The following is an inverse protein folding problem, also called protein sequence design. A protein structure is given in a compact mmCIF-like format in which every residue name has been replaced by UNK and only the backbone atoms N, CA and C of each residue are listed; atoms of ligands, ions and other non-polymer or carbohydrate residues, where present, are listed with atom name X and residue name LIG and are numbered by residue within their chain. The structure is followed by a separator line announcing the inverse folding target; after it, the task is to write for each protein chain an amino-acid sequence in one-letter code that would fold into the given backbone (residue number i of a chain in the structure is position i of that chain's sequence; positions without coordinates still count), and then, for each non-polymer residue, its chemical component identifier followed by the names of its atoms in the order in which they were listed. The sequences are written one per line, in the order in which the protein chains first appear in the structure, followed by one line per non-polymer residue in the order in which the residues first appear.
data_IF_780147997415
#
_entry.id   IF_780147997415
#
_cell.length_a   1.000
_cell.length_b   1.000
_cell.length_c   1.000
_cell.angle_alpha   90.00
_cell.angle_beta   90.00
_cell.angle_gamma   90.00
#
_symmetry.space_group_name_H-M   'P 1'
#
loop_
_entity.id
_entity.type
_entity.pdbx_description
1 polymer ?
#
# COMPACT_ATOMS: atom_id res chain seq x y z
N UNK A 1 -20.65 -22.92 -35.49
CA UNK A 1 -18.75 -23.06 -34.88
C UNK A 1 -18.74 -23.19 -33.27
N UNK A 2 -18.18 -24.04 -32.79
CA UNK A 2 -17.29 -24.61 -31.73
C UNK A 2 -16.50 -23.62 -31.71
N UNK A 3 -16.28 -22.22 -31.23
CA UNK A 3 -14.88 -21.64 -30.67
C UNK A 3 -14.91 -22.08 -29.27
N UNK A 4 -13.13 -22.72 -29.35
CA UNK A 4 -12.95 -23.47 -28.26
C UNK A 4 -12.00 -22.60 -27.40
N UNK A 5 -13.12 -22.60 -25.95
CA UNK A 5 -12.59 -21.64 -25.41
C UNK A 5 -11.47 -21.64 -23.86
N UNK A 6 -10.23 -23.10 -24.64
CA UNK A 6 -9.34 -23.46 -24.04
C UNK A 6 -8.22 -22.96 -24.56
N UNK A 7 -8.31 -21.31 -25.65
CA UNK A 7 -7.17 -20.91 -26.05
C UNK A 7 -7.07 -19.40 -25.64
N UNK A 8 -8.02 -18.99 -25.29
CA UNK A 8 -8.06 -17.71 -24.30
C UNK A 8 -7.41 -17.68 -22.97
N UNK A 9 -6.16 -16.58 -23.32
CA UNK A 9 -5.25 -16.89 -22.43
C UNK A 9 -5.22 -16.54 -21.08
N UNK A 10 -5.34 -17.20 -20.45
CA UNK A 10 -5.33 -17.61 -18.79
C UNK A 10 -4.66 -15.94 -18.38
N UNK A 11 -5.48 -15.27 -17.71
CA UNK A 11 -5.02 -14.05 -16.91
C UNK A 11 -4.81 -14.34 -15.46
N UNK A 12 -4.12 -14.82 -14.68
CA UNK A 12 -3.38 -15.28 -13.92
C UNK A 12 -3.71 -14.72 -12.62
N UNK A 13 -4.48 -13.59 -12.56
CA UNK A 13 -4.76 -12.52 -11.14
C UNK A 13 -6.54 -11.98 -11.46
N UNK A 14 -6.25 -11.58 -12.74
CA UNK A 14 -7.56 -11.30 -12.95
C UNK A 14 -8.95 -11.48 -12.91
N UNK A 15 -8.70 -13.00 -13.47
CA UNK A 15 -10.21 -13.94 -13.42
C UNK A 15 -10.32 -14.08 -11.96
N UNK A 16 -11.67 -14.21 -11.88
CA UNK A 16 -12.13 -15.06 -10.70
C UNK A 16 -12.16 -16.51 -10.63
N UNK A 17 -11.61 -17.31 -11.82
CA UNK A 17 -11.91 -18.77 -12.22
C UNK A 17 -10.60 -19.06 -12.40
N UNK A 18 -9.48 -18.51 -12.81
CA UNK A 18 -7.79 -18.43 -12.76
C UNK A 18 -6.97 -19.00 -11.85
N UNK A 19 -6.76 -20.20 -11.63
CA UNK A 19 -6.06 -21.06 -10.36
C UNK A 19 -4.47 -20.42 -10.97
N UNK A 20 -3.67 -20.50 -9.67
CA UNK A 20 -2.33 -19.87 -9.74
C UNK A 20 -1.45 -21.04 -10.10
N UNK A 21 -1.96 -22.29 -9.52
CA UNK A 21 -1.41 -23.52 -10.06
C UNK A 21 -0.80 -24.14 -11.75
N UNK A 22 -2.46 -23.43 -12.39
CA UNK A 22 -2.39 -23.23 -13.74
C UNK A 22 -0.81 -22.46 -14.45
N UNK A 23 -1.19 -21.48 -13.68
CA UNK A 23 -0.07 -20.49 -13.51
C UNK A 23 1.52 -20.79 -13.69
N UNK A 24 1.48 -22.05 -13.13
CA UNK A 24 3.03 -22.17 -12.44
C UNK A 24 3.51 -21.00 -11.52
N UNK A 25 3.02 -20.52 -11.17
CA UNK A 25 3.29 -19.36 -10.65
C UNK A 25 2.68 -19.27 -8.65
N UNK A 26 2.32 -20.23 -8.41
CA UNK A 26 2.23 -20.59 -7.13
C UNK A 26 3.53 -20.89 -6.21
N UNK A 27 3.47 -19.98 -4.92
CA UNK A 27 4.58 -19.95 -4.60
C UNK A 27 4.99 -18.78 -5.03
N UNK A 28 5.14 -18.60 -5.67
CA UNK A 28 6.16 -16.90 -6.33
C UNK A 28 5.19 -15.74 -5.93
N UNK A 29 3.67 -16.01 -6.38
CA UNK A 29 3.21 -15.04 -6.40
C UNK A 29 2.06 -14.73 -5.42
N UNK A 30 1.44 -13.80 -4.93
CA UNK A 30 0.12 -13.80 -4.36
C UNK A 30 -0.91 -13.42 -5.12
N UNK A 31 -1.30 -14.71 -5.96
CA UNK A 31 -2.61 -14.89 -6.78
C UNK A 31 -3.67 -14.50 -6.37
N UNK A 32 -3.97 -15.41 -5.29
CA UNK A 32 -5.46 -14.79 -4.48
C UNK A 32 -5.06 -14.35 -2.70
N UNK A 33 -6.23 -13.46 -2.58
CA UNK A 33 -5.91 -12.65 -1.15
C UNK A 33 -6.82 -13.86 -0.45
N UNK A 34 -5.96 -14.01 0.82
CA UNK A 34 -5.69 -14.99 1.88
C UNK A 34 -6.63 -14.12 2.79
N UNK A 35 -7.85 -13.51 2.94
CA UNK A 35 -8.49 -12.91 4.32
C UNK A 35 -8.34 -12.97 5.09
N UNK A 36 -7.55 -13.80 5.80
CA UNK A 36 -7.15 -13.68 7.53
C UNK A 36 -5.63 -12.71 7.31
N UNK A 37 -5.10 -12.87 6.61
CA UNK A 37 -3.45 -12.27 6.25
C UNK A 37 -4.46 -10.90 5.87
N UNK A 38 -5.11 -10.19 4.51
CA UNK A 38 -5.58 -8.99 4.57
C UNK A 38 -5.67 -8.66 5.78
N UNK A 39 -7.12 -9.37 6.53
CA UNK A 39 -7.73 -8.64 7.81
C UNK A 39 -6.87 -8.15 8.83
N UNK A 40 -5.59 -8.73 8.52
CA UNK A 40 -4.30 -8.89 10.07
C UNK A 40 -3.72 -7.67 9.37
N UNK A 41 -3.50 -7.22 7.85
CA UNK A 41 -2.84 -6.09 7.25
C UNK A 41 -3.53 -4.91 7.60
N UNK A 42 -5.33 -5.15 7.28
CA UNK A 42 -6.29 -4.03 7.72
C UNK A 42 -5.71 -3.37 8.82
N UNK A 43 -5.97 -4.47 9.68
CA UNK A 43 -5.98 -4.46 11.29
C UNK A 43 -4.63 -3.06 11.49
N UNK A 44 -3.39 -3.78 11.10
CA UNK A 44 -2.48 -3.50 11.57
C UNK A 44 -2.10 -2.41 11.03
N UNK A 45 -2.75 -1.89 10.03
CA UNK A 45 -2.70 -0.06 9.22
C UNK A 45 -3.55 0.76 10.07
N UNK A 46 -4.76 -0.17 10.24
CA UNK A 46 -5.95 1.32 10.93
C UNK A 46 -5.03 1.61 12.53
N UNK A 47 -4.78 0.51 12.54
CA UNK A 47 -4.32 0.70 14.55
C UNK A 47 -2.96 1.79 14.43
N UNK A 48 -2.21 1.28 13.14
CA UNK A 48 -0.96 2.28 13.38
C UNK A 48 -1.19 3.90 12.30
N UNK A 49 -2.42 4.23 12.08
CA UNK A 49 -2.67 5.21 11.42
C UNK A 49 -3.67 6.14 13.00
N UNK A 50 -4.44 4.91 13.40
CA UNK A 50 -5.11 5.60 14.76
C UNK A 50 -4.33 6.18 15.63
N UNK A 51 -3.17 5.46 16.04
CA UNK A 51 -2.01 6.06 17.10
C UNK A 51 -1.40 7.10 16.46
N UNK A 52 -1.00 7.46 15.31
CA UNK A 52 -0.86 9.03 15.12
C UNK A 52 -1.61 9.64 15.15
N UNK A 53 -2.97 9.45 15.01
CA UNK A 53 -3.94 10.19 15.12
C UNK A 53 -4.07 10.53 16.73
N UNK A 54 -3.73 9.82 17.36
CA UNK A 54 -3.92 10.27 18.62
C UNK A 54 -2.36 11.09 18.97
N UNK A 55 -1.44 10.53 18.43
CA UNK A 55 -0.26 11.57 19.02
C UNK A 55 -0.08 13.03 18.50
N UNK A 56 -1.32 13.53 17.41
CA UNK A 56 -1.57 14.64 16.94
C UNK A 56 -2.66 15.42 18.12
N UNK A 57 -3.50 14.52 18.08
CA UNK A 57 -4.83 14.82 19.28
C UNK A 57 -3.95 15.73 20.73
N UNK A 58 -3.40 14.84 21.26
CA UNK A 58 -2.15 14.85 22.37
C UNK A 58 -1.56 16.59 21.90
N UNK A 59 -0.90 16.44 21.03
CA UNK A 59 -0.01 17.45 20.84
C UNK A 59 -1.11 18.60 20.97
N UNK A 60 -1.98 18.46 19.88
CA UNK A 60 -3.06 19.07 19.79
C UNK A 60 -3.51 20.52 21.25
N UNK A 61 -3.78 19.12 22.10
CA UNK A 61 -4.42 19.86 23.29
C UNK A 61 -3.42 20.45 24.20
N UNK A 62 -2.02 20.29 24.30
CA UNK A 62 -0.93 20.62 24.66
C UNK A 62 -0.34 22.25 24.23
N UNK A 63 -0.74 21.81 22.74
CA UNK A 63 -0.14 22.92 22.34
C UNK A 63 -0.79 24.41 21.13
N UNK A 64 -2.00 23.50 21.01
CA UNK A 64 -3.15 24.16 20.32
C UNK A 64 -3.14 23.85 18.75
N UNK A 65 -1.91 22.87 18.11
CA UNK A 65 -1.36 22.84 16.86
C UNK A 65 -2.18 22.41 16.39
N UNK A 66 -3.78 21.98 16.02
CA UNK A 66 -4.74 21.20 15.81
C UNK A 66 -4.13 20.86 14.16
N UNK A 67 -3.51 22.08 13.38
CA UNK A 67 -3.64 21.76 12.12
C UNK A 67 -2.72 20.79 11.59
N UNK A 68 -2.07 20.01 12.35
CA UNK A 68 -1.01 18.70 12.50
C UNK A 68 -1.75 17.57 12.12
N UNK A 69 -3.36 17.96 12.93
CA UNK A 69 -3.90 16.25 12.86
C UNK A 69 -4.84 17.17 11.83
N UNK A 70 -5.11 17.89 11.31
CA UNK A 70 -6.08 17.93 9.99
C UNK A 70 -5.07 17.62 8.73
N UNK A 71 -3.99 18.27 8.84
CA UNK A 71 -3.56 17.83 7.16
C UNK A 71 -3.12 16.74 7.10
N UNK A 72 -2.63 15.84 8.37
CA UNK A 72 -2.58 14.49 8.48
C UNK A 72 -3.66 13.64 8.09
N UNK A 73 -4.75 13.68 8.71
CA UNK A 73 -5.96 13.30 8.42
C UNK A 73 -6.69 13.17 7.00
N UNK A 74 -6.53 14.53 6.62
CA UNK A 74 -7.01 15.09 4.99
C UNK A 74 -5.48 14.41 4.26
N UNK A 75 -4.38 14.01 4.70
CA UNK A 75 -3.84 13.44 3.53
C UNK A 75 -3.90 12.31 3.73
N UNK A 76 -3.75 11.11 4.37
CA UNK A 76 -4.32 9.90 4.62
C UNK A 76 -5.35 9.67 3.85
N UNK A 77 -6.19 10.64 4.18
CA UNK A 77 -8.14 10.31 3.07
C UNK A 77 -7.29 10.55 1.43
N UNK A 78 -7.12 11.49 1.25
CA UNK A 78 -6.28 12.00 0.08
C UNK A 78 -5.63 10.46 -0.21
N UNK A 79 -5.05 10.18 -0.15
CA UNK A 79 -3.99 9.37 -0.35
C UNK A 79 -3.92 8.18 -0.85
N UNK A 80 -4.89 6.97 0.36
CA UNK A 80 -5.52 5.95 0.16
C UNK A 80 -6.71 6.03 -0.76
N UNK A 81 -7.84 6.57 -0.62
CA UNK A 81 -8.78 6.83 -1.54
C UNK A 81 -8.78 7.26 -3.20
N UNK A 82 -7.81 8.51 -3.29
CA UNK A 82 -7.61 9.27 -4.49
C UNK A 82 -6.31 9.02 -5.25
N UNK A 83 -5.43 9.39 -4.48
CA UNK A 83 -3.42 9.05 -4.83
C UNK A 83 -2.99 7.96 -4.89
N UNK A 84 -2.81 6.90 -4.16
CA UNK A 84 -2.68 5.72 -4.77
C UNK A 84 -3.06 4.88 -5.28
N UNK A 85 -4.51 4.69 -5.33
CA UNK A 85 -5.22 4.64 -6.64
C UNK A 85 -4.97 4.59 -7.98
N UNK A 86 -4.54 6.07 -7.67
CA UNK A 86 -4.55 6.61 -9.32
C UNK A 86 -3.39 6.13 -9.56
N UNK A 87 -2.00 6.54 -8.89
CA UNK A 87 -0.70 5.94 -9.21
C UNK A 87 -0.19 4.96 -9.19
N UNK A 88 -0.38 4.07 -8.31
CA UNK A 88 -0.14 2.65 -8.28
C UNK A 88 -1.04 1.61 -7.96
N UNK A 89 -2.36 1.51 -7.86
CA UNK A 89 -3.27 0.41 -7.87
C UNK A 89 -3.59 0.51 -9.31
N UNK A 90 -4.10 1.32 -10.13
CA UNK A 90 -4.02 1.07 -11.33
C UNK A 90 -3.44 0.19 -12.46
N UNK A 91 -1.76 -0.21 -11.53
CA UNK A 91 -1.07 -0.71 -12.53
C UNK A 91 -0.84 -2.03 -12.17
N UNK A 92 -1.51 -2.68 -11.03
CA UNK A 92 -1.88 -3.87 -10.17
C UNK A 92 -2.83 -4.54 -11.08
N UNK A 93 -2.84 -6.08 -11.08
CA UNK A 93 -3.42 -6.80 -11.90
C UNK A 93 -5.17 -6.79 -11.03
N UNK A 94 -4.51 -7.06 -10.13
CA UNK A 94 -6.23 -6.99 -8.64
C UNK A 94 -6.91 -5.89 -9.13
N UNK A 95 -6.18 -4.44 -10.21
CA UNK A 95 -7.12 -3.56 -10.39
C UNK A 95 -8.29 -4.34 -11.28
N UNK A 96 -8.14 -4.86 -12.42
CA UNK A 96 -8.71 -5.39 -13.38
C UNK A 96 -10.21 -5.82 -12.68
N UNK A 97 -10.03 -6.69 -11.74
CA UNK A 97 -10.90 -7.63 -11.30
C UNK A 97 -12.26 -6.86 -11.21
N UNK A 98 -13.29 -7.60 -11.28
CA UNK A 98 -14.59 -6.49 -11.56
C UNK A 98 -15.20 -5.98 -10.16
N UNK A 99 -16.19 -4.96 -10.06
CA UNK A 99 -16.72 -4.64 -9.24
C UNK A 99 -15.92 -2.85 -8.40
N UNK A 100 -16.86 -2.58 -7.76
CA UNK A 100 -16.23 -1.08 -7.80
C UNK A 100 -15.55 -0.82 -6.23
N UNK A 101 -14.90 -1.93 -5.83
CA UNK A 101 -13.86 -1.50 -4.57
C UNK A 101 -12.73 -3.01 -5.00
N UNK A 102 -11.66 -2.23 -4.22
CA UNK A 102 -10.57 -3.15 -4.74
C UNK A 102 -10.13 -4.03 -3.64
N UNK A 103 -10.14 -5.11 -4.30
CA UNK A 103 -9.87 -6.67 -3.34
C UNK A 103 -8.80 -7.21 -3.37
N UNK A 104 -7.16 -6.26 -3.96
CA UNK A 104 -6.00 -7.08 -3.46
C UNK A 104 -5.59 -6.56 -1.53
N UNK A 105 -4.90 -7.29 -1.14
CA UNK A 105 -4.46 -7.56 0.45
C UNK A 105 -3.97 -6.27 0.89
N UNK A 106 -3.71 -5.18 0.18
CA UNK A 106 -3.12 -4.14 1.20
C UNK A 106 -4.63 -2.80 1.25
N UNK A 107 -4.99 -2.85 0.10
CA UNK A 107 -6.34 -1.55 -0.39
C UNK A 107 -7.45 -1.88 -0.25
N UNK A 108 -7.74 -3.42 0.24
CA UNK A 108 -9.53 -4.13 -0.01
C UNK A 108 -10.28 -3.04 0.27
N UNK A 109 -11.57 -2.99 -0.11
CA UNK A 109 -12.52 -2.56 0.01
C UNK A 109 -12.28 -0.55 -0.55
N UNK A 110 -11.18 0.03 -0.59
CA UNK A 110 -10.87 1.12 -0.93
C UNK A 110 -12.15 1.53 -2.58
N UNK A 111 -12.13 2.67 -2.94
CA UNK A 111 -13.19 2.81 -4.27
C UNK A 111 -12.09 2.39 -4.83
N UNK A 112 -12.53 2.21 -6.53
CA UNK A 112 -11.89 1.95 -7.79
C UNK A 112 -12.99 3.43 -8.54
N UNK A 113 -11.78 4.96 -8.62
CA UNK A 113 -12.46 6.35 -8.97
C UNK A 113 -11.62 6.12 -10.32
N UNK A 114 -11.01 4.94 -10.73
CA UNK A 114 -10.00 5.21 -11.82
C UNK A 114 -9.86 3.96 -13.09
N UNK A 115 -9.29 4.30 -13.79
CA UNK A 115 -9.74 2.87 -15.26
C UNK A 115 -7.96 2.85 -15.43
N UNK A 116 -8.53 0.64 -15.43
CA UNK A 116 -7.03 0.32 -15.37
C UNK A 116 -5.85 0.57 -16.55
N UNK A 117 -4.62 0.51 -15.57
CA UNK A 117 -3.43 1.12 -17.04
C UNK A 117 -2.50 0.39 -15.99
N UNK A 118 -2.24 -1.17 -17.28
CA UNK A 118 -0.83 -2.07 -16.58
C UNK A 118 0.01 -2.15 -16.99
N UNK A 119 0.68 -1.09 -17.79
CA UNK A 119 2.01 -0.90 -17.89
C UNK A 119 2.91 -0.69 -16.74
N UNK A 120 3.93 0.07 -16.71
CA UNK A 120 5.02 0.58 -15.63
C UNK A 120 4.37 1.60 -14.95
N UNK A 121 4.89 2.32 -13.68
CA UNK A 121 4.14 3.63 -13.27
C UNK A 121 5.42 4.55 -13.85
N UNK A 122 5.31 5.72 -14.34
CA UNK A 122 6.21 6.54 -14.54
C UNK A 122 7.00 7.16 -13.33
N UNK A 123 8.07 7.52 -13.62
CA UNK A 123 9.29 8.27 -12.66
C UNK A 123 8.26 9.06 -11.99
N UNK A 124 7.57 9.80 -12.49
CA UNK A 124 6.77 10.95 -11.29
C UNK A 124 6.13 10.18 -10.87
N UNK A 125 4.92 9.35 -11.33
CA UNK A 125 4.12 8.68 -10.52
C UNK A 125 4.99 8.08 -8.99
N UNK A 126 5.58 7.55 -9.56
CA UNK A 126 6.79 7.12 -8.14
C UNK A 126 7.18 8.16 -7.40
N UNK A 127 7.47 9.52 -7.66
CA UNK A 127 8.35 9.97 -6.85
C UNK A 127 6.92 11.14 -6.16
N UNK A 128 6.32 10.99 -6.88
CA UNK A 128 5.04 11.62 -6.35
C UNK A 128 4.62 10.69 -5.30
N UNK A 129 4.35 9.61 -5.23
CA UNK A 129 4.00 8.02 -4.26
C UNK A 129 4.83 8.24 -3.07
N UNK A 130 6.31 8.32 -3.37
CA UNK A 130 7.18 8.44 -2.28
C UNK A 130 6.82 9.87 -1.64
N UNK A 131 6.63 10.61 -2.00
CA UNK A 131 6.50 12.33 -1.44
C UNK A 131 5.53 11.58 -0.30
N UNK A 132 3.73 11.36 -1.03
CA UNK A 132 3.16 11.77 0.08
C UNK A 132 2.97 10.26 1.11
N UNK A 133 3.73 9.25 0.59
CA UNK A 133 3.77 7.81 1.32
C UNK A 133 4.73 7.99 2.48
N UNK A 134 5.63 9.19 2.58
CA UNK A 134 6.85 9.28 3.40
C UNK A 134 6.40 10.52 4.38
N UNK A 135 5.45 11.28 4.01
CA UNK A 135 4.92 12.56 4.58
C UNK A 135 3.65 11.47 5.20
N UNK A 136 2.88 10.18 5.37
CA UNK A 136 1.67 10.15 6.03
C UNK A 136 3.01 8.61 6.86
N UNK A 137 4.22 8.38 6.55
CA UNK A 137 4.93 7.56 7.56
C UNK A 137 5.68 7.95 8.57
N UNK A 138 6.25 9.14 7.96
CA UNK A 138 7.28 10.23 8.77
C UNK A 138 6.47 10.91 9.34
N UNK A 139 5.45 11.68 8.96
CA UNK A 139 4.84 12.57 10.02
C UNK A 139 4.89 12.93 11.51
N UNK A 140 3.74 11.97 11.30
CA UNK A 140 4.01 11.22 12.95
C UNK A 140 4.38 11.44 13.88
N UNK A 141 5.88 11.07 13.66
CA UNK A 141 7.53 11.03 14.48
C UNK A 141 7.70 12.68 13.94
N UNK A 142 7.25 13.90 13.59
CA UNK A 142 7.21 15.19 13.74
C UNK A 142 6.42 15.48 14.90
N UNK A 143 5.16 14.96 15.12
CA UNK A 143 4.44 15.07 16.03
C UNK A 143 4.93 14.66 17.46
N UNK A 144 5.12 13.07 17.67
CA UNK A 144 5.84 12.93 18.79
C UNK A 144 6.79 13.38 19.67
N UNK A 145 7.96 13.88 18.78
CA UNK A 145 9.18 14.54 18.99
C UNK A 145 8.74 16.06 19.48
N UNK A 146 8.31 16.94 18.65
CA UNK A 146 7.58 18.11 19.18
C UNK A 146 6.39 18.21 20.48
N UNK A 147 5.86 17.03 20.88
CA UNK A 147 4.64 16.81 21.49
C UNK A 147 5.71 16.49 22.89
N UNK A 148 6.51 15.68 22.50
CA UNK A 148 7.38 15.57 23.92
C UNK A 148 8.17 16.33 24.61
N UNK A 149 9.16 16.82 23.42
CA UNK A 149 9.61 18.53 23.34
C UNK A 149 9.04 19.41 24.63
N UNK A 150 8.04 19.79 23.72
CA UNK A 150 6.74 20.88 24.70
C UNK A 150 6.75 20.79 26.12
N UNK A 151 6.15 19.07 26.29
CA UNK A 151 5.50 18.97 27.77
C UNK A 151 7.07 18.26 28.32
N UNK A 152 8.38 18.53 28.36
CA UNK A 152 9.67 18.67 28.73
C UNK A 152 9.84 19.76 29.54
N UNK A 153 9.16 20.86 28.49
CA UNK A 153 9.22 22.45 28.70
C UNK A 153 8.24 23.25 29.72
N UNK A 154 7.11 21.84 29.75
CA UNK A 154 6.06 22.75 30.28
C UNK A 154 5.46 21.33 31.76
N UNK A 155 5.78 20.84 31.73
CA UNK A 155 5.85 19.60 32.83
C UNK A 155 4.20 19.92 33.53
N UNK A 156 4.49 20.99 33.97
CA UNK A 156 3.71 21.67 35.44
C UNK A 156 1.97 21.70 34.90
N UNK A 157 1.64 22.04 33.73
CA UNK A 157 0.47 22.76 33.45
C UNK A 157 0.41 21.88 32.47
N UNK A 158 1.01 20.32 32.02
CA UNK A 158 0.57 19.73 30.68
C UNK A 158 0.82 18.18 31.56
N UNK A 159 0.79 17.88 32.34
CA UNK A 159 1.21 16.65 32.86
C UNK A 159 -0.01 15.20 32.25
N UNK A 160 -0.53 15.42 31.97
CA UNK A 160 -2.35 14.34 31.71
C UNK A 160 -2.02 14.35 30.44
N UNK A 161 -1.80 15.56 29.79
CA UNK A 161 -1.75 14.93 27.99
C UNK A 161 -0.17 14.92 27.72
N UNK A 162 0.48 15.24 28.32
CA UNK A 162 2.15 14.67 28.67
C UNK A 162 2.63 13.20 28.64
N UNK A 163 1.85 13.01 29.85
CA UNK A 163 2.09 11.42 30.21
C UNK A 163 1.49 10.40 28.78
N UNK A 164 0.26 11.00 28.41
CA UNK A 164 -0.65 10.64 27.17
C UNK A 164 -0.07 10.59 26.15
N UNK A 165 0.59 11.52 25.68
CA UNK A 165 1.66 11.28 24.46
C UNK A 165 3.02 11.00 24.54
N UNK A 166 3.53 10.48 25.48
CA UNK A 166 4.82 9.20 25.92
C UNK A 166 4.19 8.13 25.61
N UNK A 167 3.08 7.80 26.22
CA UNK A 167 2.03 6.27 26.43
C UNK A 167 2.06 6.22 24.72
N UNK A 168 1.34 7.12 23.77
CA UNK A 168 1.05 6.89 22.69
C UNK A 168 2.11 6.78 21.77
N UNK A 169 3.34 8.12 21.71
CA UNK A 169 4.14 7.78 21.23
C UNK A 169 4.78 6.42 21.23
N UNK A 170 5.30 5.73 22.64
CA UNK A 170 5.78 4.33 22.42
C UNK A 170 4.52 3.36 22.02
N UNK A 171 3.55 3.08 22.04
CA UNK A 171 2.49 2.05 21.38
C UNK A 171 3.04 2.48 19.94
N UNK A 172 2.84 3.41 19.14
CA UNK A 172 2.98 4.18 17.90
C UNK A 172 4.43 3.30 17.57
N UNK A 173 5.67 3.38 18.06
CA UNK A 173 6.93 2.78 17.86
C UNK A 173 6.95 1.02 17.74
N UNK A 174 6.24 0.71 18.83
CA UNK A 174 6.05 -1.02 18.75
C UNK A 174 5.25 -1.26 17.71
N UNK A 175 3.98 -0.78 17.63
CA UNK A 175 3.10 -0.86 16.41
C UNK A 175 4.05 -0.63 14.91
N UNK A 176 4.80 0.56 14.71
CA UNK A 176 5.03 1.28 13.18
C UNK A 176 6.42 -0.20 13.30
N UNK A 177 7.14 -0.74 14.14
CA UNK A 177 7.90 -1.91 14.13
C UNK A 177 7.62 -3.06 13.18
N UNK A 178 6.23 -3.37 14.53
CA UNK A 178 5.49 -4.71 13.90
C UNK A 178 4.84 -4.57 12.62
N UNK A 179 4.20 -3.24 12.32
CA UNK A 179 3.87 -3.29 10.91
C UNK A 179 4.39 -3.35 9.83
N UNK A 180 5.95 -2.69 9.84
CA UNK A 180 7.31 -2.78 9.00
C UNK A 180 7.63 -3.79 8.58
N UNK A 181 7.58 -5.54 10.03
CA UNK A 181 7.97 -6.54 9.50
C UNK A 181 6.88 -7.04 8.37
N UNK A 182 5.46 -6.82 8.92
CA UNK A 182 4.65 -7.24 8.08
C UNK A 182 4.78 -6.76 6.36
N UNK A 183 4.88 -5.29 6.08
CA UNK A 183 5.33 -4.90 4.90
C UNK A 183 6.83 -4.98 4.19
N UNK A 184 7.46 -4.98 5.07
CA UNK A 184 8.99 -5.20 4.54
C UNK A 184 9.72 -7.21 4.73
N UNK A 185 8.29 -8.20 4.97
CA UNK A 185 8.48 -9.23 5.06
C UNK A 185 8.28 -9.87 3.47
N UNK A 186 8.07 -11.03 3.60
CA UNK A 186 7.75 -11.75 2.50
C UNK A 186 6.44 -11.15 1.19
N UNK A 187 5.63 -10.31 2.00
CA UNK A 187 4.91 -9.79 0.82
C UNK A 187 5.14 -8.74 -0.32
N UNK A 188 5.90 -8.25 0.12
CA UNK A 188 6.90 -7.11 -1.40
C UNK A 188 7.43 -7.98 -2.17
N UNK A 189 7.87 -9.50 -2.07
CA UNK A 189 8.80 -10.02 -2.54
C UNK A 189 7.70 -11.09 -3.82
N UNK A 190 6.64 -11.60 -3.28
CA UNK A 190 5.73 -12.00 -3.81
C UNK A 190 4.26 -11.14 -4.71
N UNK A 191 4.40 -9.95 -4.27
CA UNK A 191 3.37 -8.44 -4.68
C UNK A 191 3.41 -8.76 -6.21
N UNK A 192 2.16 -9.01 -7.27
CA UNK A 192 1.84 -9.06 -8.60
C UNK A 192 2.18 -7.04 -8.85
N UNK A 193 1.81 -6.55 -7.71
CA UNK A 193 2.08 -4.65 -8.36
C UNK A 193 3.62 -4.64 -8.64
N UNK A 194 3.85 -4.89 -9.75
CA UNK A 194 5.81 -4.80 -10.26
C UNK A 194 6.11 -3.31 -10.12
N UNK A 195 4.79 -2.63 -10.19
CA UNK A 195 4.44 -0.66 -10.53
C UNK A 195 5.61 -0.37 -9.49
N UNK A 196 5.28 -1.25 -8.18
CA UNK A 196 5.89 -0.38 -6.74
C UNK A 196 6.71 -0.39 -6.61
N UNK A 197 7.57 0.83 -5.77
CA UNK A 197 8.20 0.91 -5.61
C UNK A 197 9.45 0.09 -4.64
N UNK A 198 8.53 -0.73 -3.49
CA UNK A 198 8.87 -1.49 -2.43
C UNK A 198 8.43 -2.70 -3.48
N UNK A 199 8.10 -3.46 -4.55
CA UNK A 199 8.30 -4.20 -4.99
C UNK A 199 9.47 -5.33 -5.08
N UNK A 200 9.88 -6.22 -5.21
CA UNK A 200 10.73 -7.02 -5.07
C UNK A 200 10.60 -8.56 -5.14
N UNK A 201 9.86 -8.38 -6.34
CA UNK A 201 9.73 -9.77 -7.18
C UNK A 201 11.24 -9.75 -8.26
N UNK A 202 11.63 -10.77 -8.79
CA UNK A 202 13.00 -11.01 -9.56
C UNK A 202 12.37 -10.64 -10.46
N UNK A 203 13.02 -10.20 -11.84
CA UNK A 203 12.56 -10.08 -13.35
C UNK A 203 12.42 -11.36 -13.89
N UNK A 204 12.67 -12.38 -13.62
CA UNK A 204 12.30 -13.86 -14.21
C UNK A 204 10.91 -14.03 -13.96
N UNK A 205 10.67 -13.58 -12.46
CA UNK A 205 9.11 -13.77 -11.84
C UNK A 205 7.83 -12.95 -12.98
N UNK A 206 8.76 -12.17 -13.15
CA UNK A 206 7.61 -11.04 -13.57
C UNK A 206 7.71 -11.22 -15.18
N UNK A 207 9.06 -11.55 -15.87
CA UNK A 207 8.68 -12.31 -17.76
C UNK A 207 8.13 -13.39 -17.15
N UNK A 208 7.72 -14.22 -16.17
CA UNK A 208 7.12 -15.74 -16.83
C UNK A 208 5.60 -14.95 -16.87
N UNK A 209 5.09 -13.98 -15.53
CA UNK A 209 3.86 -13.50 -15.09
C UNK A 209 3.58 -12.92 -16.43
N UNK A 210 4.25 -11.95 -17.45
CA UNK A 210 3.66 -11.16 -18.33
C UNK A 210 3.37 -11.94 -19.59
N UNK A 211 4.10 -13.15 -20.12
CA UNK A 211 4.28 -14.03 -20.55
C UNK A 211 2.74 -14.76 -20.52
N UNK A 212 2.21 -14.60 -19.30
CA UNK A 212 0.46 -15.07 -19.25
C UNK A 212 -0.32 -14.52 -18.88
N UNK A 213 0.09 -13.09 -19.21
CA UNK A 213 -0.81 -11.64 -18.74
C UNK A 213 -0.79 -10.90 -20.12
N UNK A 214 -0.74 -11.56 -21.50
CA UNK A 214 -0.96 -10.55 -22.46
C UNK A 214 -1.44 -9.62 -22.72
N UNK A 215 -2.69 -8.58 -21.99
CA UNK A 215 -2.42 -7.24 -21.91
C UNK A 215 -1.32 -6.47 -20.74
N UNK A 216 -1.16 -7.08 -20.08
CA UNK A 216 0.05 -6.85 -19.01
C UNK A 216 1.30 -6.84 -19.72
N UNK A 217 1.40 -7.76 -20.60
CA UNK A 217 3.03 -7.89 -21.72
C UNK A 217 2.60 -6.83 -22.22
N UNK A 218 1.68 -6.36 -23.14
CA UNK A 218 1.95 -5.50 -24.53
C UNK A 218 2.16 -4.19 -23.67
N UNK A 219 1.56 -3.91 -22.85
CA UNK A 219 1.49 -2.80 -21.80
C UNK A 219 3.08 -2.37 -21.23
N UNK A 220 3.48 -2.85 -21.37
CA UNK A 220 4.85 -3.12 -21.07
C UNK A 220 6.05 -2.85 -22.04
N UNK A 221 6.17 -4.39 -22.71
CA UNK A 221 7.09 -4.05 -23.74
C UNK A 221 6.76 -2.64 -24.71
N UNK A 222 5.75 -1.76 -25.08
CA UNK A 222 5.41 -0.54 -25.90
C UNK A 222 6.23 0.26 -24.37
N UNK A 223 6.46 0.10 -23.22
CA UNK A 223 7.27 0.74 -22.08
C UNK A 223 8.51 0.66 -22.56
N UNK A 224 9.61 0.11 -23.15
CA UNK A 224 10.34 -0.71 -23.42
C UNK A 224 11.05 -1.92 -22.51
N UNK A 225 9.71 -2.88 -21.87
CA UNK A 225 10.25 -3.52 -21.07
C UNK A 225 11.02 -4.53 -22.02
N UNK A 226 12.11 -5.36 -21.84
CA UNK A 226 12.61 -6.10 -22.68
C UNK A 226 12.47 -7.93 -21.53
N UNK A 227 11.95 -8.68 -22.59
CA UNK A 227 11.82 -10.37 -22.23
C UNK A 227 12.93 -11.38 -21.85
N UNK A 228 13.20 -11.56 -21.12
CA UNK A 228 14.18 -12.81 -21.24
C UNK A 228 16.07 -11.91 -21.33
N UNK A 229 15.92 -10.31 -21.31
CA UNK A 229 17.29 -10.07 -21.55
C UNK A 229 18.59 -10.72 -20.60
N UNK A 230 19.35 -11.29 -21.07
CA UNK A 230 20.49 -11.54 -20.68
C UNK A 230 21.47 -10.56 -19.84
#
# INVERSE_FOLDING_TARGET
MPTDLSSLPVNCIADSNSNCAECELEGELICFVNKKFANRFTLGNLTYRLLAIGIFVFSGLMIGHWWMLISYASLVILTFTIIEPRLLCTHCPFYEKEGKCLKCWALRGMPKLWKYRPGPASRTEKTIMLIFGSYIDLFPFVGSIWGIVFFALNYESNLFPGIAEIVSTTLFLIVAGYFSKILLGNSCKRCANFSCSMNKVSKEIIDNFLEKNPKMKEAWLVCGWQLNSD
#
